data_IF_352143161659
#
_entry.id   IF_352143161659
#
_cell.length_a   1.000
_cell.length_b   1.000
_cell.length_c   1.000
_cell.angle_alpha   90.00
_cell.angle_beta   90.00
_cell.angle_gamma   90.00
#
_symmetry.space_group_name_H-M   'P 1'
#
loop_
_entity.id
_entity.type
_entity.pdbx_description
1 polymer ?
#
# COMPACT_ATOMS: atom_id res chain seq x y z
N UNK A 1 -9.07 -14.39 -15.52
CA UNK A 1 -9.56 -13.27 -15.08
C UNK A 1 -10.19 -12.29 -15.61
N UNK A 2 -11.39 -11.29 -15.24
CA UNK A 2 -12.02 -9.89 -16.12
C UNK A 2 -11.09 -9.15 -16.06
N UNK A 3 -11.85 -7.95 -17.44
CA UNK A 3 -10.78 -7.11 -17.73
C UNK A 3 -10.79 -6.10 -16.59
N UNK A 4 -11.73 -6.16 -15.60
CA UNK A 4 -11.65 -5.40 -14.30
C UNK A 4 -10.12 -5.34 -13.48
N UNK A 5 -9.86 -7.15 -13.17
CA UNK A 5 -9.28 -7.51 -12.59
C UNK A 5 -7.53 -7.32 -13.09
N UNK A 6 -7.90 -7.69 -14.49
CA UNK A 6 -6.57 -7.03 -14.98
C UNK A 6 -5.95 -5.48 -15.12
N UNK A 7 -7.18 -4.60 -15.15
CA UNK A 7 -6.66 -3.38 -14.32
C UNK A 7 -6.25 -2.72 -13.52
N UNK A 8 -6.68 -3.45 -12.18
CA UNK A 8 -6.62 -3.31 -10.99
C UNK A 8 -5.38 -3.82 -10.53
N UNK A 9 -4.78 -4.98 -11.31
CA UNK A 9 -3.34 -6.06 -11.21
C UNK A 9 -2.52 -4.93 -12.18
N UNK A 10 -2.77 -4.29 -13.01
CA UNK A 10 -1.41 -3.34 -13.91
C UNK A 10 -1.13 -2.23 -13.42
N UNK A 11 -2.48 -1.61 -12.68
CA UNK A 11 -2.43 -0.31 -11.49
C UNK A 11 -1.53 -0.66 -10.29
N UNK A 12 -1.61 -1.67 -9.98
CA UNK A 12 -0.64 -2.23 -8.56
C UNK A 12 0.59 -2.61 -9.33
N UNK A 13 0.66 -3.52 -9.98
CA UNK A 13 2.10 -3.44 -10.83
C UNK A 13 3.06 -2.30 -10.92
N UNK A 14 2.32 -1.39 -11.56
CA UNK A 14 2.62 0.24 -11.96
C UNK A 14 3.05 0.94 -10.52
N UNK A 15 2.19 0.81 -9.66
CA UNK A 15 2.89 1.51 -8.44
C UNK A 15 4.27 0.34 -7.75
N UNK A 16 4.09 -0.96 -8.07
CA UNK A 16 4.97 -1.58 -7.41
C UNK A 16 6.29 -1.06 -7.92
N UNK A 17 6.31 -1.27 -9.30
CA UNK A 17 7.22 -1.09 -10.36
C UNK A 17 7.94 0.41 -9.73
N UNK A 18 7.27 1.37 -9.25
CA UNK A 18 7.76 2.49 -9.69
C UNK A 18 8.46 3.14 -8.17
N UNK A 19 7.95 2.39 -7.20
CA UNK A 19 8.16 2.44 -5.55
C UNK A 19 9.78 1.78 -5.61
N UNK A 20 9.42 0.37 -6.13
CA UNK A 20 10.86 -0.32 -5.70
C UNK A 20 11.77 -0.29 -7.06
N UNK A 21 11.86 0.79 -8.05
CA UNK A 21 12.71 1.15 -8.83
C UNK A 21 13.28 2.28 -8.48
N UNK A 22 13.06 3.32 -7.23
CA UNK A 22 13.36 4.27 -6.64
C UNK A 22 14.83 3.82 -5.79
N UNK A 23 15.94 4.72 -5.90
CA UNK A 23 17.15 3.98 -5.38
C UNK A 23 16.61 4.25 -4.01
N UNK A 24 16.05 4.86 -2.85
CA UNK A 24 15.59 5.00 -1.77
C UNK A 24 14.88 3.53 -1.41
N UNK A 25 14.24 2.77 -2.09
CA UNK A 25 14.02 1.53 -2.02
C UNK A 25 14.94 0.58 -1.27
N UNK A 26 14.64 0.10 0.25
CA UNK A 26 15.27 -0.91 0.79
C UNK A 26 14.59 -1.80 0.96
N UNK A 27 14.41 -3.37 0.82
CA UNK A 27 13.40 -4.52 1.20
C UNK A 27 14.32 -5.19 2.51
N UNK A 28 15.12 -4.65 2.97
CA UNK A 28 15.64 -4.83 4.11
C UNK A 28 14.98 -3.89 5.59
N UNK A 29 14.65 -2.82 4.93
CA UNK A 29 13.98 -1.62 6.15
C UNK A 29 12.44 -2.07 5.87
N UNK A 30 12.05 -2.98 7.11
CA UNK A 30 10.62 -3.25 7.54
C UNK A 30 9.46 -1.97 7.57
N UNK A 31 9.87 -0.52 8.32
CA UNK A 31 9.27 0.25 8.14
C UNK A 31 8.88 0.67 7.01
N UNK A 32 9.87 0.92 5.59
CA UNK A 32 9.47 0.99 4.75
C UNK A 32 8.75 0.09 3.85
N UNK A 33 9.13 -1.02 4.14
CA UNK A 33 7.91 -2.81 4.31
C UNK A 33 6.69 -1.76 4.53
N UNK A 34 6.33 -1.84 5.72
CA UNK A 34 4.92 -1.40 6.21
C UNK A 34 4.83 0.00 5.45
N UNK A 35 4.88 0.95 5.22
CA UNK A 35 4.73 2.23 4.73
C UNK A 35 4.07 1.81 3.42
N UNK A 36 5.10 1.34 3.15
CA UNK A 36 4.45 0.98 1.51
C UNK A 36 3.03 0.06 1.64
N UNK A 37 3.16 -0.74 2.12
CA UNK A 37 2.49 -2.10 2.22
C UNK A 37 0.80 -1.41 2.60
N UNK A 38 0.95 -0.70 4.14
CA UNK A 38 -0.66 0.09 4.30
C UNK A 38 -1.27 1.55 3.04
N UNK A 39 -0.33 1.60 2.31
CA UNK A 39 -0.26 3.20 1.09
C UNK A 39 -0.68 2.20 -0.06
N UNK A 40 -0.57 1.05 -0.46
CA UNK A 40 -0.44 -0.12 -1.66
C UNK A 40 -1.60 -0.56 -0.99
N UNK A 41 -2.25 -0.61 -0.30
CA UNK A 41 -3.21 -1.07 0.49
C UNK A 41 -4.69 -0.58 0.01
N UNK A 42 -4.52 1.22 0.47
CA UNK A 42 -5.30 1.81 0.36
C UNK A 42 -5.67 2.66 -1.35
N UNK A 43 -4.39 2.66 -1.98
CA UNK A 43 -4.67 2.40 -3.34
C UNK A 43 -5.35 1.50 -4.24
N UNK A 44 -5.05 0.11 -4.01
CA UNK A 44 -5.36 -0.85 -4.39
C UNK A 44 -7.00 -1.25 -4.26
N UNK A 45 -7.29 -0.93 -3.09
CA UNK A 45 -8.78 -0.80 -2.33
C UNK A 45 -9.28 0.25 -2.88
N UNK A 46 -8.92 1.06 -3.49
CA UNK A 46 -9.69 2.03 -4.14
C UNK A 46 -10.15 1.66 -5.52
N UNK A 47 -8.81 1.55 -5.85
CA UNK A 47 -9.12 1.05 -7.64
C UNK A 47 -9.90 -0.46 -7.61
N UNK A 48 -9.63 -1.22 -7.00
CA UNK A 48 -10.43 -2.89 -6.97
C UNK A 48 -11.87 -2.22 -6.62
N UNK A 49 -12.22 -2.03 -5.67
CA UNK A 49 -13.72 -1.90 -5.03
C UNK A 49 -14.50 -0.35 -5.91
N UNK A 50 -13.56 0.52 -6.04
CA UNK A 50 -14.59 1.62 -6.74
C UNK A 50 -14.95 1.45 -7.90
N UNK A 51 -13.44 1.22 -8.77
CA UNK A 51 -13.31 1.14 -10.24
C UNK A 51 -13.55 -0.06 -10.65
N UNK A 52 -13.03 -1.46 -10.24
CA UNK A 52 -12.95 -2.35 -11.00
C UNK A 52 -14.69 -3.69 -10.35
N UNK A 53 -14.91 -3.33 -9.06
CA UNK A 53 -16.22 -3.51 -8.13
C UNK A 53 -15.90 -4.74 -7.71
N UNK A 54 -14.74 -5.47 -7.55
CA UNK A 54 -13.72 -6.63 -6.71
C UNK A 54 -14.17 -6.87 -5.50
N UNK A 55 -14.53 -7.69 -4.75
CA UNK A 55 -13.98 -8.27 -3.81
C UNK A 55 -13.24 -8.20 -2.84
N UNK A 56 -13.88 -7.98 -1.98
CA UNK A 56 -12.41 -7.76 -0.53
C UNK A 56 -11.26 -8.16 -0.50
N UNK A 57 -11.31 -9.65 -0.62
CA UNK A 57 -10.69 -11.01 -0.47
C UNK A 57 -9.72 -10.68 -1.82
N UNK A 58 -10.26 -10.21 -2.70
CA UNK A 58 -9.48 -10.73 -4.28
C UNK A 58 -8.92 -9.24 -4.28
N UNK A 59 -9.21 -8.23 -3.24
CA UNK A 59 -7.93 -6.64 -3.19
C UNK A 59 -7.23 -7.28 -2.67
N UNK A 60 -7.33 -7.48 -1.28
CA UNK A 60 -6.42 -8.39 -0.40
C UNK A 60 -5.08 -9.08 -1.00
N UNK A 61 -5.62 -10.37 -1.50
CA UNK A 61 -5.35 -11.08 -1.94
C UNK A 61 -4.19 -10.72 -3.06
N UNK A 62 -4.42 -9.28 -3.94
CA UNK A 62 -3.63 -9.33 -5.16
C UNK A 62 -2.47 -8.24 -4.39
N UNK A 63 -2.57 -7.28 -3.44
CA UNK A 63 -2.00 -6.22 -2.64
C UNK A 63 -0.71 -7.57 -2.17
N UNK A 64 -1.38 -8.25 -1.33
CA UNK A 64 -0.40 -9.20 -1.05
C UNK A 64 0.40 -10.15 -1.70
N UNK A 65 0.13 -10.70 -2.88
CA UNK A 65 0.26 -11.13 -4.03
C UNK A 65 1.96 -10.40 -4.53
N UNK A 66 1.65 -9.23 -4.72
CA UNK A 66 2.51 -8.12 -5.14
C UNK A 66 3.68 -7.78 -4.09
N UNK A 67 3.17 -7.85 -2.52
CA UNK A 67 4.20 -7.59 -1.61
C UNK A 67 5.28 -9.17 -1.38
N UNK A 68 4.52 -10.02 -1.16
CA UNK A 68 5.53 -11.35 -1.46
C UNK A 68 6.09 -11.47 -2.97
N UNK A 69 6.04 -11.27 -3.87
CA UNK A 69 6.57 -11.09 -5.05
C UNK A 69 7.79 -10.39 -4.99
N UNK A 70 7.98 -8.78 -3.73
CA UNK A 70 8.91 -8.51 -3.64
C UNK A 70 9.99 -9.43 -2.62
N UNK A 71 9.83 -10.82 -2.25
CA UNK A 71 10.22 -11.48 -1.50
C UNK A 71 10.05 -11.13 0.36
N UNK A 72 8.87 -10.44 0.24
CA UNK A 72 8.45 -10.11 1.70
C UNK A 72 7.22 -11.56 2.46
N UNK A 73 7.51 -11.81 3.19
CA UNK A 73 7.18 -13.63 3.65
C UNK A 73 5.48 -13.67 3.29
N UNK A 74 4.93 -14.32 2.65
CA UNK A 74 3.61 -14.41 2.22
C UNK A 74 2.44 -14.18 3.21
N UNK A 75 3.13 -14.95 4.67
CA UNK A 75 1.99 -14.88 5.93
C UNK A 75 1.66 -13.40 6.39
N UNK A 76 3.13 -12.33 6.47
CA UNK A 76 3.38 -11.38 6.98
C UNK A 76 2.82 -10.01 5.91
N UNK A 77 2.83 -10.36 4.59
CA UNK A 77 1.90 -9.43 3.54
C UNK A 77 0.87 -10.14 3.84
N UNK A 78 -0.12 -10.97 3.63
CA UNK A 78 -1.23 -11.09 4.08
C UNK A 78 -2.18 -10.78 5.67
N UNK A 79 -1.13 -10.97 6.52
CA UNK A 79 -1.45 -10.16 7.92
C UNK A 79 -1.51 -8.52 7.54
N UNK A 80 -0.55 -7.72 6.95
CA UNK A 80 -0.32 -6.59 6.68
C UNK A 80 -1.72 -6.12 5.99
N UNK A 81 -2.33 -6.99 4.85
CA UNK A 81 -3.40 -6.55 3.94
C UNK A 81 -4.91 -6.95 4.59
N UNK A 82 -4.53 -7.58 6.52
CA UNK A 82 -6.09 -7.50 6.94
C UNK A 82 -5.59 -6.75 7.45
N UNK A 83 -4.54 -5.85 8.25
CA UNK A 83 -4.37 -5.04 9.32
C UNK A 83 -5.27 -3.86 8.49
N UNK A 84 -4.13 -3.33 7.49
CA UNK A 84 -4.68 -2.34 6.96
C UNK A 84 -6.26 -2.01 6.41
N UNK A 85 -6.84 -3.12 6.01
CA UNK A 85 -8.44 -3.41 5.81
C UNK A 85 -9.06 -3.28 7.18
N UNK A 86 -8.58 -3.50 8.36
CA UNK A 86 -9.15 -3.51 9.70
C UNK A 86 -9.55 -1.76 10.27
N UNK A 87 -8.05 -1.42 10.25
CA UNK A 87 -7.60 0.03 9.83
C UNK A 87 -8.29 0.96 9.76
N UNK A 88 -8.79 0.84 8.23
CA UNK A 88 -10.13 1.60 7.34
C UNK A 88 -11.34 1.05 7.86
N UNK A 89 -11.60 0.09 8.61
CA UNK A 89 -13.05 -0.17 8.70
C UNK A 89 -13.43 0.48 10.02
N UNK A 90 -12.32 0.42 10.76
CA UNK A 90 -12.97 1.26 11.84
C UNK A 90 -12.87 2.62 11.73
N UNK A 91 -14.49 3.20 12.48
CA UNK A 91 -14.89 4.17 12.65
C UNK A 91 -14.02 5.26 13.48
N UNK A 92 -13.69 6.72 12.95
CA UNK A 92 -13.30 7.62 13.55
C UNK A 92 -11.61 7.06 13.92
N UNK A 93 -10.95 5.95 13.39
CA UNK A 93 -9.65 5.53 13.10
C UNK A 93 -8.70 6.99 13.12
N UNK A 94 -7.49 7.41 13.78
CA UNK A 94 -6.61 8.19 13.35
C UNK A 94 -5.17 7.61 13.60
N UNK A 95 -5.41 6.48 13.69
CA UNK A 95 -3.99 5.59 13.43
C UNK A 95 -3.23 6.32 12.19
N UNK A 96 -1.84 5.99 12.81
CA UNK A 96 -0.52 5.91 11.43
C UNK A 96 -1.29 5.02 10.72
N UNK A 97 -1.45 4.21 10.41
CA UNK A 97 -2.09 3.12 9.36
C UNK A 97 -3.17 3.53 8.63
N UNK A 98 -3.78 3.81 9.07
CA UNK A 98 -5.07 4.65 8.81
C UNK A 98 -4.83 5.52 7.90
N UNK A 99 -3.85 6.27 8.44
CA UNK A 99 -3.41 7.49 7.57
C UNK A 99 -3.04 7.37 6.46
N UNK A 100 -2.20 6.47 6.51
CA UNK A 100 -1.03 5.80 5.07
C UNK A 100 -2.14 4.95 3.83
N UNK A 101 -3.05 4.03 4.59
CA UNK A 101 -4.35 3.92 3.97
C UNK A 101 -4.88 4.59 2.99
N UNK A 102 -5.03 5.94 3.92
CA UNK A 102 -5.93 7.13 3.60
C UNK A 102 -5.02 7.84 2.26
N UNK A 103 -3.99 7.64 2.47
CA UNK A 103 -3.19 8.51 1.42
C UNK A 103 -3.17 7.74 0.12
N UNK A 104 -3.14 6.61 0.14
CA UNK A 104 -3.12 5.76 -0.91
C UNK A 104 -4.41 5.94 -2.04
N UNK A 105 -5.33 5.64 -0.91
CA UNK A 105 -6.88 5.88 -1.37
C UNK A 105 -6.90 6.80 -2.34
N UNK A 106 -6.49 8.14 -1.57
CA UNK A 106 -6.48 9.72 -2.59
C UNK A 106 -6.26 9.55 -3.85
N UNK A 107 -5.68 8.32 -4.45
CA UNK A 107 -5.00 8.60 -5.59
C UNK A 107 -5.37 7.69 -6.64
N UNK A 108 -6.25 7.39 -6.39
CA UNK A 108 -6.99 6.19 -7.25
C UNK A 108 -7.03 6.54 -8.57
N UNK A 109 -7.52 7.80 -8.53
CA UNK A 109 -7.81 8.20 -9.69
C UNK A 109 -6.59 8.95 -10.41
N UNK A 110 -5.44 8.96 -10.26
CA UNK A 110 -4.04 9.48 -10.43
C UNK A 110 -3.69 8.52 -11.73
N UNK A 111 -3.39 9.34 -12.81
CA UNK A 111 -1.92 8.74 -13.90
C UNK A 111 -0.87 9.04 -13.67
N UNK A 112 -0.63 9.91 -13.06
CA UNK A 112 0.76 10.39 -12.35
C UNK A 112 1.00 9.51 -10.77
N UNK A 113 2.07 8.59 -10.83
CA UNK A 113 2.58 8.03 -9.69
C UNK A 113 3.22 8.56 -8.71
N UNK A 114 3.85 9.66 -9.15
CA UNK A 114 4.70 10.22 -8.98
C UNK A 114 5.07 11.13 -6.81
N UNK A 115 3.59 11.62 -7.06
CA UNK A 115 3.38 12.23 -5.43
C UNK A 115 2.89 10.95 -4.28
N UNK A 116 2.49 10.11 -4.92
CA UNK A 116 2.07 8.52 -3.97
C UNK A 116 3.49 7.74 -3.93
N UNK A 117 4.47 8.16 -4.59
CA UNK A 117 6.23 7.34 -4.17
C UNK A 117 6.21 8.21 -3.61
N UNK A 118 6.77 9.50 -4.00
CA UNK A 118 6.88 10.42 -2.86
C UNK A 118 6.73 10.28 -1.66
N UNK A 119 5.14 9.59 -1.10
CA UNK A 119 4.61 9.83 -0.46
C UNK A 119 4.84 8.67 0.77
N UNK A 120 5.43 7.53 0.12
CA UNK A 120 5.69 6.82 0.73
C UNK A 120 7.24 6.97 1.16
N UNK A 121 7.70 7.69 0.92
CA UNK A 121 9.58 7.67 1.06
C UNK A 121 9.22 9.04 2.22
N UNK A 122 9.10 10.01 1.63
CA UNK A 122 8.35 11.23 2.94
C UNK A 122 7.76 10.68 4.20
N UNK A 123 6.99 9.38 4.14
CA UNK A 123 6.49 9.32 5.65
C UNK A 123 7.40 8.42 6.48
N UNK A 124 7.72 7.15 5.77
CA UNK A 124 8.44 6.63 6.09
C UNK A 124 9.53 6.92 6.56
N UNK A 125 10.85 8.47 6.37
CA UNK A 125 11.54 9.43 7.13
C UNK A 125 10.41 10.29 8.43
N UNK A 126 9.48 10.18 8.16
CA UNK A 126 8.50 11.41 9.29
C UNK A 126 8.79 10.45 10.22
N UNK A 127 8.34 9.07 10.10
CA UNK A 127 7.83 8.03 11.26
C UNK A 127 9.30 7.39 11.94
N UNK A 128 10.34 7.37 11.03
CA UNK A 128 11.56 7.52 11.77
C UNK A 128 12.44 8.46 12.63
N UNK A 129 11.88 10.05 12.00
CA UNK A 129 12.62 10.78 13.26
C UNK A 129 11.74 11.19 14.24
N UNK A 130 9.99 10.88 14.29
CA UNK A 130 9.19 10.71 15.38
C UNK A 130 9.86 9.33 16.30
N UNK A 131 10.32 8.49 16.05
CA UNK A 131 10.40 7.25 16.43
C UNK A 131 11.87 7.88 17.19
N UNK A 132 12.61 8.44 16.55
CA UNK A 132 14.05 8.53 17.04
C UNK A 132 14.08 9.83 17.64
N UNK A 133 13.39 10.19 18.23
CA UNK A 133 12.97 11.29 19.22
C UNK A 133 12.74 10.88 20.56
N UNK A 134 12.40 9.91 20.49
CA UNK A 134 11.74 9.08 21.76
C UNK A 134 12.84 8.59 22.85
N UNK A 135 14.04 9.06 22.69
CA UNK A 135 15.20 8.75 23.77
C UNK A 135 15.86 9.77 24.68
#
# INVERSE_FOLDING_TARGET
>A
MSAMAELAKSKVEALTVAVTSDSRWQLEDELLCEVFGFTMYGYVFGVGRIVCFMDVEEIQKLAADQLSGLGIGRKYAEGMMQAAHNEMMQEGNTSLHNQLVGIGHSQIGSEDLSELVESVFHNSEQIRKSMGKGG
#
